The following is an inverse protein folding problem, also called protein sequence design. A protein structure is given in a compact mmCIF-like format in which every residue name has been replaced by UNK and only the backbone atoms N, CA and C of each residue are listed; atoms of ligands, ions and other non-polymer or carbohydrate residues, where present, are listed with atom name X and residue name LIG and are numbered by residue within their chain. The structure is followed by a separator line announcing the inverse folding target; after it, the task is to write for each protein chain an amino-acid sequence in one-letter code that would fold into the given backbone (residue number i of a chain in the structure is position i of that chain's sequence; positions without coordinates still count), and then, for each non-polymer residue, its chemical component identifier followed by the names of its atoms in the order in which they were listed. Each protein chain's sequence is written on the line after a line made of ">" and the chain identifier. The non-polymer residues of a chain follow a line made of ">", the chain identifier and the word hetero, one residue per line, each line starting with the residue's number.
data_IF_556812691438
#
_entry.id   IF_556812691438
#
_cell.length_a   1.000
_cell.length_b   1.000
_cell.length_c   1.000
_cell.angle_alpha   90.00
_cell.angle_beta   90.00
_cell.angle_gamma   90.00
#
_symmetry.space_group_name_H-M   'P 1'
#
loop_
_entity.id
_entity.type
_entity.pdbx_description
1 polymer ?
#
# COMPACT_ATOMS: atom_id res chain seq x y z
N UNK A 1 29.01 6.93 14.44
CA UNK A 1 28.58 6.40 15.47
C UNK A 1 27.78 5.02 15.60
N UNK A 2 27.05 4.95 14.53
CA UNK A 2 25.95 3.96 14.95
C UNK A 2 26.59 2.49 14.53
N UNK A 3 27.82 2.87 13.86
CA UNK A 3 28.33 1.28 12.72
C UNK A 3 29.15 0.25 14.51
N UNK A 4 29.87 1.23 15.54
CA UNK A 4 30.51 0.38 16.62
C UNK A 4 29.23 0.08 17.55
N UNK A 5 28.16 0.65 17.82
CA UNK A 5 27.10 -0.26 18.32
C UNK A 5 26.59 -1.65 17.73
N UNK A 6 26.55 -1.40 16.57
CA UNK A 6 26.27 -3.12 15.87
C UNK A 6 27.09 -4.08 15.69
N UNK A 7 28.31 -3.84 15.83
CA UNK A 7 29.87 -4.46 15.57
C UNK A 7 29.94 -4.85 17.55
N UNK A 8 29.26 -3.85 18.91
CA UNK A 8 29.50 -4.31 19.54
C UNK A 8 28.14 -5.38 20.49
N UNK A 9 26.87 -4.96 19.77
CA UNK A 9 26.02 -6.19 19.47
C UNK A 9 26.26 -7.13 19.45
N UNK A 10 26.99 -7.76 17.95
CA UNK A 10 27.17 -8.51 17.33
C UNK A 10 28.72 -9.85 18.17
N UNK A 11 29.29 -8.43 18.71
CA UNK A 11 30.51 -9.31 19.08
C UNK A 11 30.15 -9.76 21.09
N UNK A 12 29.04 -9.23 21.05
CA UNK A 12 28.23 -9.69 22.85
C UNK A 12 27.61 -10.87 22.19
N UNK A 13 27.07 -10.76 20.95
CA UNK A 13 26.17 -12.26 20.92
C UNK A 13 27.43 -13.48 20.38
N UNK A 14 28.58 -13.08 19.93
CA UNK A 14 29.14 -13.93 19.35
C UNK A 14 29.83 -14.59 20.63
N UNK A 15 30.34 -13.77 21.71
CA UNK A 15 30.67 -14.01 22.86
C UNK A 15 30.17 -14.95 23.56
N UNK A 16 28.65 -14.41 23.69
CA UNK A 16 27.77 -15.34 24.97
C UNK A 16 27.44 -16.94 24.51
N UNK A 17 28.02 -16.71 23.20
CA UNK A 17 27.03 -18.29 22.28
C UNK A 17 28.41 -19.38 22.50
N UNK A 18 29.42 -18.83 22.81
CA UNK A 18 31.07 -19.65 22.74
C UNK A 18 31.31 -20.33 24.41
N UNK A 19 30.85 -19.86 25.33
CA UNK A 19 31.35 -20.23 26.82
C UNK A 19 30.04 -21.17 27.42
N UNK A 20 30.67 -22.31 27.18
CA UNK A 20 29.81 -24.23 28.16
C UNK A 20 28.55 -24.27 27.90
N UNK A 21 28.34 -25.52 26.70
CA UNK A 21 27.77 -26.13 27.78
C UNK A 21 26.46 -26.18 27.38
N UNK A 22 25.92 -25.04 27.26
CA UNK A 22 24.29 -24.47 26.67
C UNK A 22 23.69 -25.07 25.09
N UNK A 23 22.75 -26.22 24.77
CA UNK A 23 22.60 -26.36 23.16
C UNK A 23 22.26 -25.00 22.92
N UNK A 24 22.72 -25.30 21.22
CA UNK A 24 22.47 -24.02 20.38
C UNK A 24 21.30 -23.48 20.87
N UNK A 25 20.21 -22.79 21.82
CA UNK A 25 19.56 -21.92 21.69
C UNK A 25 19.66 -20.38 21.20
N UNK A 26 19.26 -20.37 19.90
CA UNK A 26 19.31 -18.61 19.81
C UNK A 26 19.01 -17.71 21.01
N UNK A 27 19.53 -16.62 21.18
CA UNK A 27 18.64 -15.46 22.09
C UNK A 27 17.88 -15.12 21.73
N UNK A 28 17.21 -14.66 23.10
CA UNK A 28 16.12 -14.56 23.07
C UNK A 28 15.68 -13.11 21.73
N UNK A 29 16.50 -11.98 21.63
CA UNK A 29 16.48 -11.02 20.62
C UNK A 29 16.47 -11.54 19.62
N UNK A 30 17.25 -13.38 18.92
CA UNK A 30 16.50 -13.61 18.05
C UNK A 30 15.24 -14.21 17.45
N UNK A 31 15.67 -14.74 18.18
CA UNK A 31 13.80 -15.34 18.60
C UNK A 31 13.26 -14.15 18.17
N UNK A 32 12.89 -12.81 18.72
CA UNK A 32 12.40 -12.34 18.51
C UNK A 32 12.00 -11.57 17.06
N UNK A 33 13.41 -10.96 16.60
CA UNK A 33 13.75 -10.86 15.46
C UNK A 33 13.40 -12.37 14.15
N UNK A 34 13.28 -13.37 14.31
CA UNK A 34 12.63 -14.32 13.68
C UNK A 34 11.19 -14.52 13.70
N UNK A 35 10.77 -13.98 15.10
CA UNK A 35 9.51 -13.95 14.80
C UNK A 35 8.83 -12.54 13.94
N UNK A 36 9.46 -11.63 13.99
CA UNK A 36 9.08 -10.33 13.50
C UNK A 36 9.20 -10.97 11.59
N UNK A 37 10.09 -11.22 11.24
CA UNK A 37 10.52 -11.99 9.96
C UNK A 37 9.49 -12.55 9.93
N UNK A 38 8.77 -13.41 10.29
CA UNK A 38 7.56 -14.49 9.69
C UNK A 38 6.47 -13.55 9.91
N UNK A 39 6.36 -12.39 10.86
CA UNK A 39 4.75 -11.57 10.53
C UNK A 39 4.88 -10.69 9.24
N UNK A 40 6.52 -10.12 9.26
CA UNK A 40 6.80 -9.36 7.56
C UNK A 40 6.41 -9.89 6.55
N UNK A 41 7.12 -11.51 6.73
CA UNK A 41 6.85 -12.08 5.39
C UNK A 41 5.49 -12.57 4.87
N UNK A 42 4.29 -12.93 6.13
CA UNK A 42 3.13 -13.46 6.00
C UNK A 42 2.24 -11.86 5.48
N UNK A 43 2.33 -11.08 5.91
CA UNK A 43 1.99 -9.99 5.61
C UNK A 43 1.93 -9.44 3.96
N UNK A 44 3.84 -9.36 3.70
CA UNK A 44 3.96 -8.28 2.71
C UNK A 44 3.52 -9.49 1.37
N UNK A 45 3.51 -10.14 1.19
CA UNK A 45 2.77 -10.91 -0.16
C UNK A 45 1.35 -10.78 -0.23
N UNK A 46 0.18 -10.52 0.76
CA UNK A 46 -1.37 -9.85 1.26
C UNK A 46 -1.00 -8.95 0.76
N UNK A 47 -0.22 -7.71 1.19
CA UNK A 47 -0.45 -6.23 0.95
C UNK A 47 0.32 -5.88 -0.79
N UNK A 48 1.22 -6.65 -1.35
CA UNK A 48 1.80 -6.81 -2.77
C UNK A 48 0.54 -6.92 -3.59
N UNK A 49 -0.11 -8.27 -3.45
CA UNK A 49 -1.38 -9.02 -4.11
C UNK A 49 -2.41 -7.76 -3.77
N UNK A 50 -2.70 -7.17 -2.70
CA UNK A 50 -4.13 -5.98 -2.89
C UNK A 50 -3.51 -4.96 -3.81
N UNK A 51 -2.16 -4.42 -3.71
CA UNK A 51 -1.90 -3.45 -4.25
C UNK A 51 -1.89 -3.83 -5.85
N UNK A 52 -1.61 -4.57 -6.24
CA UNK A 52 -1.06 -5.20 -7.26
C UNK A 52 -2.61 -5.25 -8.30
N UNK A 53 -3.99 -5.64 -7.24
CA UNK A 53 -5.03 -5.86 -8.12
C UNK A 53 -5.55 -4.18 -7.99
N UNK A 54 -5.50 -3.31 -7.45
CA UNK A 54 -5.93 -1.75 -7.09
C UNK A 54 -5.55 -1.21 -8.42
N UNK A 55 -3.94 -1.03 -8.74
CA UNK A 55 -3.45 -0.94 -9.75
C UNK A 55 -3.61 -0.91 -11.10
N UNK A 56 -4.04 -2.56 -11.57
CA UNK A 56 -4.69 -3.28 -12.21
C UNK A 56 -5.92 -2.64 -12.25
N UNK A 57 -6.85 -2.79 -11.55
CA UNK A 57 -7.98 -1.75 -11.49
C UNK A 57 -8.25 -0.71 -11.99
N UNK A 58 -6.70 0.30 -11.49
CA UNK A 58 -6.79 1.79 -12.47
C UNK A 58 -6.47 1.61 -13.59
N UNK A 59 -5.65 0.78 -13.94
CA UNK A 59 -4.91 0.90 -15.23
C UNK A 59 -5.82 0.09 -16.52
N UNK A 60 -7.02 -0.26 -15.86
CA UNK A 60 -8.10 -0.84 -16.91
C UNK A 60 -8.53 0.08 -18.49
N UNK A 61 -8.50 -0.33 -19.45
CA UNK A 61 -8.86 0.49 -20.32
C UNK A 61 -9.64 -0.54 -21.25
N UNK A 62 -10.46 0.20 -21.76
CA UNK A 62 -11.90 -0.41 -22.29
C UNK A 62 -12.01 -0.11 -23.91
N UNK A 63 -12.14 -1.19 -24.49
CA UNK A 63 -12.32 -0.90 -25.92
C UNK A 63 -13.68 -0.40 -26.15
N UNK A 64 -13.40 1.24 -26.50
CA UNK A 64 -14.41 2.08 -26.83
C UNK A 64 -15.03 2.11 -28.67
N UNK A 65 -14.68 0.83 -29.22
CA UNK A 65 -15.19 0.83 -30.77
C UNK A 65 -14.43 1.64 -31.16
N UNK A 66 -13.49 2.59 -31.20
CA UNK A 66 -12.27 3.44 -31.58
C UNK A 66 -10.98 2.88 -31.02
N UNK A 67 -10.01 3.92 -32.26
CA UNK A 67 -8.84 3.40 -31.86
C UNK A 67 -8.49 3.99 -30.82
N UNK A 68 -8.82 4.42 -29.92
CA UNK A 68 -8.41 5.25 -28.67
C UNK A 68 -9.16 4.13 -27.62
N UNK A 69 -8.36 3.76 -26.41
CA UNK A 69 -8.58 2.80 -25.31
C UNK A 69 -8.90 4.34 -24.47
N UNK A 70 -9.72 3.84 -23.41
CA UNK A 70 -10.21 4.75 -22.15
C UNK A 70 -10.12 4.13 -21.31
N UNK A 71 -10.02 5.01 -19.72
CA UNK A 71 -10.38 4.74 -19.02
C UNK A 71 -11.75 4.21 -18.40
N UNK A 72 -12.89 3.64 -17.64
CA UNK A 72 -14.39 3.56 -17.45
C UNK A 72 -14.51 4.87 -17.26
N UNK A 73 -14.00 5.86 -16.48
CA UNK A 73 -14.23 7.15 -16.30
C UNK A 73 -14.36 7.88 -17.47
N UNK A 74 -13.25 7.65 -17.86
CA UNK A 74 -12.59 8.56 -19.79
C UNK A 74 -13.79 8.14 -20.65
N UNK A 75 -13.94 7.40 -20.68
CA UNK A 75 -15.22 5.79 -21.49
C UNK A 75 -16.69 7.25 -21.09
N UNK A 76 -16.74 6.91 -19.99
CA UNK A 76 -18.38 7.88 -19.65
C UNK A 76 -18.35 9.42 -19.85
N UNK A 77 -16.89 10.01 -19.79
CA UNK A 77 -16.44 11.47 -20.24
C UNK A 77 -17.01 11.65 -21.86
N UNK A 78 -16.04 10.89 -22.34
CA UNK A 78 -16.26 11.23 -23.79
C UNK A 78 -17.71 10.42 -24.65
N UNK A 79 -18.35 9.55 -23.97
CA UNK A 79 -19.67 9.31 -24.39
C UNK A 79 -20.35 10.74 -23.74
N UNK A 80 -20.44 11.03 -23.33
CA UNK A 80 -21.59 12.50 -22.62
C UNK A 80 -20.99 13.46 -23.80
N UNK A 81 -19.86 14.03 -23.88
CA UNK A 81 -19.44 14.72 -24.91
C UNK A 81 -19.73 14.77 -26.38
N UNK A 82 -19.67 13.24 -26.49
CA UNK A 82 -20.04 13.27 -28.39
C UNK A 82 -21.93 13.16 -27.99
N UNK A 83 -22.23 12.74 -26.75
CA UNK A 83 -23.81 12.97 -27.32
C UNK A 83 -24.30 14.08 -27.11
N UNK A 84 -23.41 14.70 -26.04
CA UNK A 84 -24.00 16.79 -26.05
C UNK A 84 -23.66 17.36 -27.24
N UNK A 85 -22.86 17.06 -27.94
CA UNK A 85 -22.47 17.69 -29.77
C UNK A 85 -23.16 17.08 -30.69
N UNK A 86 -24.29 16.17 -30.36
CA UNK A 86 -25.39 15.31 -31.43
C UNK A 86 -26.72 16.31 -31.25
N UNK A 87 -26.56 17.16 -30.50
CA UNK A 87 -27.86 18.23 -29.81
C UNK A 87 -27.38 19.13 -30.64
N UNK A 88 -28.86 20.03 -30.76
CA UNK A 88 -28.53 21.53 -31.50
C UNK A 88 -27.73 22.48 -30.49
N UNK A 89 -27.27 23.15 -31.22
CA UNK A 89 -25.95 23.93 -30.19
C UNK A 89 -26.41 25.25 -28.82
N UNK A 90 -28.24 25.11 -29.24
CA UNK A 90 -28.90 26.05 -27.92
C UNK A 90 -29.75 24.69 -27.10
N UNK A 91 -29.17 23.77 -27.30
CA UNK A 91 -29.67 22.59 -26.11
C UNK A 91 -29.01 22.55 -24.70
N UNK A 92 -29.67 23.10 -23.72
CA UNK A 92 -29.67 23.12 -22.40
C UNK A 92 -28.77 21.42 -21.84
N UNK A 93 -29.80 20.39 -22.44
CA UNK A 93 -29.13 19.45 -22.00
C UNK A 93 -28.05 18.89 -22.77
N UNK A 94 -27.90 19.14 -24.00
CA UNK A 94 -26.49 18.97 -24.65
C UNK A 94 -25.17 19.71 -24.00
N UNK A 95 -25.53 21.04 -23.70
CA UNK A 95 -24.82 21.66 -23.15
C UNK A 95 -24.17 21.42 -21.64
N UNK A 96 -25.26 20.87 -20.84
CA UNK A 96 -25.18 19.87 -19.61
C UNK A 96 -24.28 18.33 -19.89
N UNK A 97 -24.38 17.58 -20.66
CA UNK A 97 -23.79 16.64 -21.12
C UNK A 97 -22.52 16.91 -21.14
N UNK A 98 -22.32 17.34 -22.28
CA UNK A 98 -21.05 18.15 -22.71
C UNK A 98 -20.28 18.65 -21.59
N UNK A 99 -20.68 19.58 -20.72
CA UNK A 99 -19.69 20.37 -19.50
C UNK A 99 -19.37 18.92 -18.48
N UNK A 100 -20.72 17.94 -17.87
CA UNK A 100 -20.42 16.84 -17.53
C UNK A 100 -19.13 16.30 -18.08
N UNK A 101 -19.25 15.80 -19.08
CA UNK A 101 -18.42 15.14 -19.61
C UNK A 101 -16.92 15.31 -20.23
N UNK A 102 -16.94 16.69 -20.19
CA UNK A 102 -15.19 17.15 -20.18
C UNK A 102 -14.96 17.33 -18.33
N UNK A 103 -15.53 16.98 -17.89
CA UNK A 103 -15.45 17.25 -16.31
C UNK A 103 -14.71 15.88 -16.05
N UNK A 104 -15.54 14.86 -16.51
CA UNK A 104 -15.08 13.21 -16.64
C UNK A 104 -13.72 13.33 -17.12
N UNK A 105 -13.48 13.90 -18.28
CA UNK A 105 -12.13 13.66 -18.88
C UNK A 105 -11.72 14.29 -18.08
N UNK A 106 -11.37 15.32 -17.74
CA UNK A 106 -10.27 15.76 -16.37
C UNK A 106 -10.16 14.75 -15.37
N UNK A 107 -11.17 14.41 -14.32
CA UNK A 107 -11.19 13.60 -13.51
C UNK A 107 -10.25 12.30 -13.58
N UNK A 108 -10.37 11.58 -14.87
CA UNK A 108 -9.60 10.46 -15.64
C UNK A 108 -8.40 10.93 -15.62
N UNK A 109 -7.69 11.83 -16.27
CA UNK A 109 -6.44 12.35 -16.08
C UNK A 109 -5.98 12.75 -15.01
N UNK A 110 -6.19 12.83 -13.88
CA UNK A 110 -6.16 12.58 -12.51
C UNK A 110 -6.18 10.85 -12.10
N UNK A 111 -6.74 10.38 -12.40
CA UNK A 111 -6.62 8.90 -12.12
C UNK A 111 -5.53 8.46 -12.46
N UNK A 112 -4.93 9.02 -13.72
CA UNK A 112 -3.87 8.80 -14.37
C UNK A 112 -2.74 9.12 -13.41
N UNK A 113 -2.64 10.20 -13.25
CA UNK A 113 -1.81 10.55 -12.28
C UNK A 113 -1.34 9.45 -11.00
N UNK A 114 -3.03 9.41 -10.00
CA UNK A 114 -3.00 8.16 -8.84
C UNK A 114 -2.21 7.13 -9.49
N UNK A 115 -2.71 6.66 -10.96
CA UNK A 115 -2.15 5.03 -11.11
C UNK A 115 -0.41 5.31 -11.26
N UNK A 116 0.21 6.27 -11.52
CA UNK A 116 1.14 6.27 -11.84
C UNK A 116 2.18 6.58 -10.43
N UNK A 117 1.38 7.96 -9.73
CA UNK A 117 2.47 8.14 -8.10
C UNK A 117 2.48 6.35 -7.35
N UNK A 118 0.59 5.79 -7.38
CA UNK A 118 0.92 4.66 -6.41
C UNK A 118 1.63 3.64 -6.90
N UNK A 119 2.06 3.71 -8.64
CA UNK A 119 2.95 2.55 -8.97
C UNK A 119 4.23 2.75 -8.56
N UNK A 120 4.78 3.93 -8.51
CA UNK A 120 6.44 4.53 -8.36
C UNK A 120 6.73 4.45 -6.68
N UNK A 121 5.52 4.32 -6.07
CA UNK A 121 5.95 4.87 -4.53
C UNK A 121 5.61 3.34 -4.18
N UNK A 122 4.19 3.18 -3.74
CA UNK A 122 4.09 1.90 -3.02
C UNK A 122 4.21 0.92 -3.30
N UNK A 123 3.65 0.08 -4.52
CA UNK A 123 3.60 -1.19 -5.24
C UNK A 123 5.25 -1.42 -5.23
N UNK A 124 5.95 -0.35 -6.33
CA UNK A 124 7.39 -0.68 -6.36
C UNK A 124 8.16 -1.15 -4.88
N UNK A 125 7.99 -0.25 -3.92
CA UNK A 125 8.49 -0.86 -2.64
C UNK A 125 7.94 -1.84 -2.23
N UNK A 126 6.89 -2.15 -2.26
CA UNK A 126 6.49 -3.76 -2.21
C UNK A 126 7.00 -4.61 -2.82
N UNK A 127 7.28 -4.37 -3.88
CA UNK A 127 8.13 -5.32 -5.19
C UNK A 127 9.85 -5.16 -4.60
N UNK A 128 10.13 -4.35 -3.85
CA UNK A 128 11.44 -4.24 -3.05
C UNK A 128 11.67 -5.22 -2.01
N UNK A 129 10.37 -4.77 -1.37
CA UNK A 129 10.59 -5.75 0.13
C UNK A 129 10.50 -7.42 -0.31
N UNK A 130 9.54 -7.52 -1.23
CA UNK A 130 9.33 -9.18 -1.57
C UNK A 130 10.86 -9.53 -2.36
N UNK A 131 11.53 -9.10 -3.23
CA UNK A 131 13.03 -9.50 -2.98
C UNK A 131 13.84 -9.79 -1.93
N UNK A 132 14.00 -8.83 -0.78
CA UNK A 132 14.54 -8.55 0.21
C UNK A 132 13.99 -9.80 0.83
N UNK A 133 13.29 -10.26 1.28
CA UNK A 133 12.40 -11.29 1.76
C UNK A 133 12.25 -12.50 1.17
N UNK A 134 12.30 -12.82 0.02
CA UNK A 134 13.15 -14.05 -0.87
C UNK A 134 14.17 -14.25 -0.65
N UNK A 135 15.43 -13.17 -0.83
CA UNK A 135 16.41 -13.60 0.02
C UNK A 135 17.08 -13.90 1.40
N UNK A 136 16.26 -13.51 1.93
CA UNK A 136 16.36 -13.87 3.31
C UNK A 136 15.98 -15.00 3.50
N UNK A 137 14.74 -15.69 3.04
CA UNK A 137 14.39 -16.68 3.34
C UNK A 137 15.51 -18.28 2.37
N UNK A 138 16.08 -17.67 1.27
CA UNK A 138 16.95 -18.46 1.08
C UNK A 138 18.29 -18.39 1.68
N UNK A 139 18.32 -17.07 2.71
CA UNK A 139 19.84 -17.65 3.49
C UNK A 139 19.59 -18.55 4.50
N UNK A 140 18.12 -18.27 4.89
CA UNK A 140 17.77 -18.90 5.98
C UNK A 140 18.06 -20.56 5.75
N UNK A 141 16.96 -20.66 4.81
CA UNK A 141 17.63 -22.14 3.83
C UNK A 141 19.12 -22.79 3.96
N UNK A 142 19.53 -21.76 3.57
CA UNK A 142 21.49 -21.82 3.56
C UNK A 142 21.97 -22.40 5.24
N UNK A 143 21.39 -21.71 5.91
CA UNK A 143 21.77 -21.75 7.43
C UNK A 143 21.23 -23.43 8.01
N UNK A 144 19.99 -23.64 7.47
CA UNK A 144 19.83 -24.49 8.37
C UNK A 144 19.97 -26.17 7.98
N UNK A 145 21.00 -25.78 6.66
CA UNK A 145 21.88 -27.03 5.78
C UNK A 145 22.94 -26.55 6.81
N UNK A 146 23.54 -26.07 6.56
CA UNK A 146 24.84 -25.71 7.80
C UNK A 146 24.73 -26.15 8.86
N UNK A 147 23.87 -25.67 9.47
CA UNK A 147 23.36 -26.35 10.76
C UNK A 147 23.16 -27.72 11.18
N UNK A 148 22.67 -28.83 9.97
CA UNK A 148 22.66 -30.04 10.28
C UNK A 148 23.89 -30.59 9.95
N UNK A 149 24.97 -29.90 9.00
CA UNK A 149 26.17 -30.32 8.75
C UNK A 149 27.26 -30.35 9.37
N UNK A 150 26.77 -29.18 10.33
CA UNK A 150 27.57 -29.00 11.61
C UNK A 150 27.44 -30.21 12.74
N UNK A 151 26.49 -30.77 13.22
CA UNK A 151 25.79 -31.31 13.89
C UNK A 151 25.90 -32.40 13.47
N UNK A 152 26.01 -32.99 12.26
CA UNK A 152 26.97 -34.36 11.68
C UNK A 152 28.27 -34.64 12.09
N UNK A 153 29.26 -33.31 11.59
CA UNK A 153 30.21 -33.50 12.55
C UNK A 153 30.92 -33.38 13.59
N UNK A 154 29.82 -32.96 14.41
CA UNK A 154 29.80 -32.80 16.13
C UNK A 154 29.77 -34.02 16.35
N UNK A 155 28.43 -35.24 16.01
CA UNK A 155 28.74 -36.35 16.38
C UNK A 155 29.50 -37.42 15.71
N UNK A 156 30.27 -36.83 14.68
CA UNK A 156 31.54 -37.97 14.21
C UNK A 156 32.69 -37.27 15.24
N UNK A 157 32.51 -35.98 15.70
CA UNK A 157 33.68 -35.98 16.60
C UNK A 157 33.59 -36.68 17.97
N UNK A 158 32.56 -36.70 18.22
CA UNK A 158 31.67 -37.50 19.65
C UNK A 158 32.35 -38.80 20.06
N UNK A 159 32.30 -39.49 18.93
CA UNK A 159 32.50 -41.17 18.56
C UNK A 159 33.68 -41.43 18.55
N UNK A 160 34.45 -40.30 17.90
CA UNK A 160 36.42 -40.80 17.70
C UNK A 160 36.57 -40.89 18.94
N UNK A 161 37.07 -42.19 19.36
CA UNK A 161 38.07 -42.82 20.15
C UNK A 161 39.64 -42.36 20.53
N UNK A 162 39.74 -41.62 19.36
CA UNK A 162 41.30 -40.89 19.59
C UNK A 162 40.97 -39.57 18.80
N UNK A 163 42.06 -38.58 19.42
CA UNK A 163 42.52 -37.66 18.89
C UNK A 163 42.51 -37.43 17.14
N UNK A 164 41.67 -37.51 15.95
CA UNK A 164 41.56 -37.70 14.58
C UNK A 164 41.64 -36.26 14.29
N UNK A 165 42.89 -36.17 13.98
CA UNK A 165 43.15 -34.44 13.62
C UNK A 165 42.10 -34.30 12.30
N UNK A 166 42.23 -35.14 11.53
CA UNK A 166 40.98 -35.35 10.43
C UNK A 166 39.62 -34.83 10.58
N UNK A 167 39.13 -35.36 11.69
CA UNK A 167 37.35 -34.96 12.20
C UNK A 167 37.58 -33.71 12.86
N UNK A 168 38.68 -33.57 13.69
CA UNK A 168 38.97 -31.96 14.60
C UNK A 168 38.67 -30.95 13.03
N UNK A 169 39.52 -31.32 12.36
CA UNK A 169 39.55 -30.23 11.18
C UNK A 169 38.36 -30.19 10.69
N UNK A 170 37.11 -31.41 9.73
CA UNK A 170 35.99 -31.31 9.62
C UNK A 170 35.20 -30.14 10.34
N UNK A 171 35.23 -30.74 11.68
CA UNK A 171 34.28 -30.37 12.50
C UNK A 171 34.47 -28.61 12.32
N UNK A 172 35.54 -27.42 12.44
CA UNK A 172 36.01 -26.83 12.63
C UNK A 172 36.08 -25.92 11.50
N UNK A 173 36.07 -26.72 10.12
CA UNK A 173 35.70 -26.15 8.65
C UNK A 173 33.56 -26.03 8.84
N UNK A 174 33.00 -26.91 9.02
CA UNK A 174 31.22 -26.97 9.55
C UNK A 174 31.20 -26.02 10.95
N UNK A 175 31.74 -25.74 11.46
CA UNK A 175 31.75 -24.68 12.53
C UNK A 175 31.49 -23.22 11.68
N UNK A 176 32.62 -22.68 11.03
CA UNK A 176 32.88 -22.14 10.30
C UNK A 176 31.84 -21.73 9.05
N UNK A 177 31.16 -22.43 8.95
CA UNK A 177 30.71 -22.59 7.18
C UNK A 177 29.26 -21.87 8.20
N UNK A 178 28.50 -22.59 9.44
CA UNK A 178 27.62 -22.70 10.00
C UNK A 178 27.90 -21.01 10.63
N UNK A 179 28.46 -19.98 11.49
CA UNK A 179 28.74 -18.83 11.75
C UNK A 179 28.46 -18.10 10.68
N UNK A 180 29.19 -18.08 9.44
CA UNK A 180 29.35 -17.53 8.28
C UNK A 180 27.60 -17.39 7.97
N UNK A 181 26.99 -18.49 7.68
CA UNK A 181 25.83 -18.14 7.66
C UNK A 181 24.66 -17.84 8.26
N UNK A 182 24.95 -18.03 9.38
CA UNK A 182 24.29 -17.50 11.21
C UNK A 182 24.37 -15.94 10.99
N UNK A 183 25.70 -15.49 10.56
CA UNK A 183 26.38 -13.91 9.97
C UNK A 183 25.15 -13.26 8.77
N UNK A 184 25.14 -13.92 8.07
CA UNK A 184 24.35 -13.98 6.62
C UNK A 184 22.64 -13.33 7.17
N UNK A 185 22.27 -14.40 7.73
CA UNK A 185 20.86 -14.48 8.06
C UNK A 185 20.58 -13.02 8.97
N UNK A 186 21.34 -12.96 10.18
CA UNK A 186 21.27 -11.73 10.57
C UNK A 186 21.76 -10.29 10.08
N UNK A 187 22.72 -10.53 9.20
CA UNK A 187 22.72 -9.23 8.37
C UNK A 187 21.38 -8.81 7.61
N UNK A 188 20.66 -9.93 7.27
CA UNK A 188 20.02 -9.83 6.20
C UNK A 188 18.33 -9.33 7.01
N UNK A 189 18.23 -9.52 7.90
CA UNK A 189 17.00 -9.33 9.68
C UNK A 189 17.08 -8.17 9.71
N UNK A 190 18.56 -7.64 9.93
CA UNK A 190 18.39 -6.09 10.15
C UNK A 190 18.23 -5.13 9.21
N UNK A 191 18.80 -5.79 7.66
CA UNK A 191 18.77 -4.80 6.65
C UNK A 191 17.13 -4.49 6.04
N UNK A 192 16.52 -5.85 6.39
CA UNK A 192 14.51 -5.63 6.65
C UNK A 192 14.41 -4.74 7.67
N UNK A 193 14.76 -4.75 8.84
CA UNK A 193 14.34 -3.93 9.39
C UNK A 193 14.56 -2.82 9.30
N UNK A 194 15.71 -2.04 8.97
CA UNK A 194 16.20 -0.68 8.60
C UNK A 194 15.47 0.11 7.49
N UNK A 195 15.54 -0.95 6.35
CA UNK A 195 14.32 -0.48 5.07
C UNK A 195 12.97 -0.04 5.61
N UNK A 196 12.54 -0.54 6.76
CA UNK A 196 11.56 -0.30 7.75
C UNK A 196 10.88 1.45 7.80
N UNK A 197 11.92 2.35 7.44
CA UNK A 197 12.12 3.58 6.93
C UNK A 197 11.87 4.16 5.81
N UNK A 198 12.16 3.30 4.93
CA UNK A 198 11.98 3.94 3.74
C UNK A 198 10.27 3.76 3.26
N UNK A 199 10.16 2.27 3.87
CA UNK A 199 8.57 1.90 3.71
C UNK A 199 7.54 2.53 4.19
N UNK A 200 8.14 3.97 5.13
CA UNK A 200 7.09 4.33 5.86
C UNK A 200 7.17 5.41 4.70
N UNK A 201 7.81 5.77 3.85
CA UNK A 201 7.68 7.04 3.34
C UNK A 201 7.49 6.80 2.04
N UNK A 202 7.65 5.65 1.47
CA UNK A 202 6.88 5.07 0.36
C UNK A 202 5.14 4.82 0.31
N UNK A 203 4.85 4.12 2.20
CA UNK A 203 3.22 4.57 2.15
C UNK A 203 3.05 6.09 2.08
N UNK A 204 3.71 6.71 3.05
CA UNK A 204 3.00 8.07 2.98
C UNK A 204 3.29 9.14 1.94
N UNK A 205 3.80 8.59 0.90
CA UNK A 205 3.77 9.05 -1.24
C UNK A 205 2.73 8.49 -1.19
N UNK A 206 2.45 6.88 -0.63
CA UNK A 206 0.86 7.15 -1.58
C UNK A 206 -0.60 7.44 -1.05
N UNK A 207 -0.38 7.75 0.59
CA UNK A 207 -1.55 8.62 0.89
C UNK A 207 -1.42 9.98 0.38
N UNK A 208 -0.19 10.83 -0.06
CA UNK A 208 -0.67 11.69 -0.25
C UNK A 208 -1.32 11.79 -2.05
N UNK A 209 -0.32 11.11 -2.47
CA UNK A 209 -1.28 10.12 -4.09
C UNK A 209 -2.37 10.31 -3.72
N UNK A 210 -2.66 9.63 -3.06
CA UNK A 210 -5.02 9.70 -2.73
C UNK A 210 -5.37 10.93 -2.36
N UNK A 211 -4.75 11.41 -1.58
CA UNK A 211 -5.40 12.85 -1.02
C UNK A 211 -5.80 13.95 -2.20
N UNK A 212 -4.15 13.94 -3.18
CA UNK A 212 -3.98 14.78 -4.54
C UNK A 212 -5.11 14.56 -5.36
N UNK A 213 -5.18 13.36 -5.50
CA UNK A 213 -6.21 12.87 -6.64
C UNK A 213 -7.64 13.13 -5.99
N UNK A 214 -7.78 13.22 -4.48
CA UNK A 214 -9.80 13.23 -4.23
C UNK A 214 -9.96 14.90 -4.37
N UNK A 215 -8.93 15.24 -3.70
CA UNK A 215 -9.12 17.17 -4.12
C UNK A 215 -9.28 17.47 -5.23
N UNK A 216 -8.27 16.95 -6.15
CA UNK A 216 -8.49 17.41 -7.28
C UNK A 216 -10.06 16.83 -8.69
N UNK A 217 -10.61 15.38 -8.05
CA UNK A 217 -11.82 15.40 -7.92
C UNK A 217 -12.91 16.31 -7.58
N UNK A 218 -12.37 16.99 -6.22
CA UNK A 218 -13.48 17.22 -5.87
C UNK A 218 -13.48 19.04 -6.23
N UNK A 219 -11.88 19.23 -6.62
CA UNK A 219 -12.13 20.63 -7.40
C UNK A 219 -13.06 20.87 -8.80
N UNK A 220 -12.45 19.77 -9.51
CA UNK A 220 -13.24 19.37 -11.08
C UNK A 220 -14.49 19.80 -10.94
N UNK A 221 -15.43 18.66 -9.75
CA UNK A 221 -16.70 18.82 -9.60
C UNK A 221 -17.35 20.28 -8.67
N UNK A 222 -16.31 20.74 -7.98
CA UNK A 222 -17.03 22.36 -7.51
C UNK A 222 -17.16 23.35 -8.40
N UNK A 223 -15.94 23.15 -9.34
CA UNK A 223 -15.94 23.97 -10.73
C UNK A 223 -17.39 23.64 -11.25
N UNK A 224 -17.31 22.27 -11.96
CA UNK A 224 -18.60 22.09 -12.74
C UNK A 224 -19.48 22.56 -11.97
N UNK A 225 -20.30 22.42 -10.60
CA UNK A 225 -21.05 22.80 -10.43
C UNK A 225 -21.48 24.12 -10.13
N UNK A 226 -20.57 25.40 -10.45
CA UNK A 226 -20.54 26.61 -9.98
C UNK A 226 -21.18 26.72 -11.63
N UNK A 227 -20.18 26.67 -12.80
CA UNK A 227 -20.71 26.69 -14.06
C UNK A 227 -21.37 25.90 -14.64
N UNK A 228 -22.40 25.41 -13.92
CA UNK A 228 -23.44 24.25 -14.69
C UNK A 228 -24.42 25.05 -15.48
N UNK A 229 -24.78 24.55 -16.86
CA UNK A 229 -25.36 25.09 -17.76
C UNK A 229 -26.96 25.15 -17.12
N UNK A 230 -27.73 26.65 -17.27
CA UNK A 230 -29.18 26.86 -17.09
C UNK A 230 -29.13 26.89 -15.45
N UNK A 231 -28.24 27.09 -14.38
CA UNK A 231 -28.38 27.19 -12.96
C UNK A 231 -29.17 28.26 -12.56
N UNK A 232 -29.43 29.63 -13.31
CA UNK A 232 -30.08 30.45 -13.31
C UNK A 232 -31.86 30.12 -13.02
N UNK A 233 -32.15 29.26 -14.13
CA UNK A 233 -33.71 29.13 -14.05
C UNK A 233 -34.10 28.17 -12.54
N UNK A 234 -33.33 27.43 -11.98
CA UNK A 234 -33.40 26.47 -11.14
C UNK A 234 -33.34 27.28 -9.60
N UNK A 235 -32.91 28.55 -10.19
CA UNK A 235 -32.67 29.24 -8.77
C UNK A 235 -34.29 29.84 -8.63
N UNK A 236 -34.84 30.04 -9.66
CA UNK A 236 -36.04 31.33 -10.02
C UNK A 236 -37.60 30.57 -9.49
N UNK A 237 -37.16 28.86 -9.43
CA UNK A 237 -38.28 28.13 -9.59
C UNK A 237 -38.36 27.66 -7.90
N UNK A 238 -37.58 28.41 -6.77
CA UNK A 238 -37.33 28.33 -5.46
C UNK A 238 -38.63 29.23 -4.93
N UNK A 239 -39.71 29.25 -5.22
CA UNK A 239 -41.52 29.56 -5.05
C UNK A 239 -41.19 30.71 -4.21
N UNK A 240 -42.08 31.97 -3.90
CA UNK A 240 -42.56 32.84 -3.52
C UNK A 240 -43.26 32.33 -2.15
N UNK A 241 -42.90 32.99 -0.57
CA UNK A 241 -44.19 32.25 0.25
C UNK A 241 -45.27 32.96 -0.05
N UNK A 242 -45.54 31.27 -0.32
CA UNK A 242 -47.29 30.94 -0.58
C UNK A 242 -47.86 32.53 0.58
N UNK A 243 -49.05 33.33 0.29
CA UNK A 243 -49.44 34.38 1.40
C UNK A 243 -50.91 32.86 2.26
N UNK A 244 -50.41 33.71 3.69
CA UNK A 244 -51.20 33.26 4.57
C UNK A 244 -52.67 32.71 4.00
N UNK A 245 -53.49 31.75 4.73
CA UNK A 245 -54.60 31.48 4.98
C UNK A 245 -55.60 32.87 5.64
N UNK A 246 -56.30 33.77 5.53
CA UNK A 246 -56.87 34.63 5.67
C UNK A 246 -57.54 33.57 6.99
N UNK A 247 -57.34 33.31 7.84
CA UNK A 247 -58.80 33.29 8.69
C UNK A 247 -59.43 34.30 8.69
N UNK A 248 -60.69 34.25 8.03
CA UNK A 248 -61.90 34.71 8.59
C UNK A 248 -62.26 34.21 9.79
N UNK A 249 -61.97 34.89 11.20
CA UNK A 249 -63.10 34.53 12.41
C UNK A 249 -64.08 35.04 12.69
N UNK A 250 -65.41 34.16 12.63
CA UNK A 250 -67.02 35.18 12.69
C UNK A 250 -67.01 35.66 14.18
N UNK A 251 -67.27 36.72 13.81
CA UNK A 251 -67.59 37.49 15.35
C UNK A 251 -69.31 36.89 15.96
N UNK A 252 -68.15 36.30 17.14
CA UNK A 252 -69.47 35.47 18.02
C UNK A 252 -70.63 37.10 18.71
N UNK A 253 -71.42 37.16 18.02
CA UNK A 253 -72.53 37.92 18.71
C UNK A 253 -72.80 38.48 20.35
N UNK A 254 -72.05 39.62 20.93
CA UNK A 254 -72.19 39.94 22.49
C UNK A 254 -73.82 39.60 22.52
N UNK A 255 -74.09 38.75 23.54
CA UNK A 255 -75.44 38.51 24.12
C UNK A 255 -74.86 39.52 25.25
N UNK A 256 -75.45 40.53 25.34
CA UNK A 256 -75.82 41.67 26.75
C UNK A 256 -76.62 41.15 27.72
N UNK A 257 -76.65 41.44 29.25
CA UNK A 257 -77.47 41.26 30.33
C UNK A 257 -78.93 42.08 30.24
N UNK A 258 -80.02 41.25 30.36
CA UNK A 258 -81.13 41.19 30.40
C UNK A 258 -81.64 43.35 30.62
#
# INVERSE_FOLDING_TARGET
>A
MIVNKKLDRFKQWAGERMGGEVRTNASDDFKALEQEMTVRSDGMDNLHRSMSAFVKWLSKRNDAGDKEKYTPVGFMGATMVNHGEDFDPDSEYGACLSTMGRSHERMARAQETLLADSTTTWLESLERNLVQMKEYNSARKKLEQRRLAYDTALMKMQKAKKEDFRVEEELRSQKAKYEEASEDVYRRMEEIKEAERDNIEDLTGFLEAELAYHDKCREVLMQLKRDWPGRDRFQEEEEPPMPEPKLTIPKLGSRGPY
#
